data_IF_696429495137
#
_entry.id   IF_696429495137
#
_cell.length_a   1.000
_cell.length_b   1.000
_cell.length_c   1.000
_cell.angle_alpha   90.00
_cell.angle_beta   90.00
_cell.angle_gamma   90.00
#
_symmetry.space_group_name_H-M   'P 1'
#
loop_
_entity.id
_entity.type
_entity.pdbx_description
1 polymer ?
#
# COMPACT_ATOMS: atom_id res chain seq x y z
N UNK A 1 3.23 8.90 -30.81
CA UNK A 1 4.84 8.80 -30.29
C UNK A 1 4.79 8.53 -29.07
N UNK A 2 5.85 7.62 -29.04
CA UNK A 2 6.05 6.75 -27.93
C UNK A 2 6.71 8.35 -26.73
N UNK A 3 5.73 8.76 -25.61
CA UNK A 3 6.92 9.48 -24.70
C UNK A 3 8.28 8.29 -24.54
N UNK A 4 9.44 8.98 -24.31
CA UNK A 4 10.53 8.25 -23.42
C UNK A 4 9.82 7.81 -22.23
N UNK A 5 10.21 6.68 -21.91
CA UNK A 5 9.80 6.09 -20.10
C UNK A 5 10.52 6.82 -19.39
N UNK A 6 9.76 7.32 -18.27
CA UNK A 6 10.54 7.92 -17.33
C UNK A 6 11.22 7.02 -16.33
N UNK A 7 12.11 8.02 -15.89
CA UNK A 7 13.33 7.84 -15.31
C UNK A 7 12.66 7.35 -14.12
N UNK A 8 13.25 6.76 -12.63
CA UNK A 8 13.02 6.97 -11.28
C UNK A 8 12.37 8.21 -10.86
N UNK A 9 13.59 8.96 -10.83
CA UNK A 9 13.13 10.62 -10.80
C UNK A 9 11.82 11.07 -10.71
N UNK A 10 11.79 10.87 -12.25
CA UNK A 10 10.29 11.70 -12.61
C UNK A 10 9.62 10.57 -12.22
N UNK A 11 9.70 9.55 -11.99
CA UNK A 11 8.22 8.42 -11.45
C UNK A 11 7.99 9.13 -9.78
N UNK A 12 9.21 9.56 -9.10
CA UNK A 12 8.71 9.78 -7.65
C UNK A 12 8.38 11.15 -7.75
N UNK A 13 8.38 12.18 -8.57
CA UNK A 13 7.88 13.56 -8.81
C UNK A 13 6.60 13.35 -9.43
N UNK A 14 6.25 12.65 -10.35
CA UNK A 14 5.09 12.29 -10.77
C UNK A 14 4.03 12.40 -9.69
N UNK A 15 4.16 11.03 -8.92
CA UNK A 15 3.81 10.63 -7.66
C UNK A 15 3.55 11.61 -6.81
N UNK A 16 4.43 12.60 -6.26
CA UNK A 16 4.77 13.41 -4.97
C UNK A 16 3.93 14.88 -5.95
N UNK A 17 4.31 15.45 -7.04
CA UNK A 17 3.41 16.35 -7.54
C UNK A 17 1.54 16.40 -7.51
N UNK A 18 1.30 15.10 -7.02
CA UNK A 18 -0.30 14.80 -7.08
C UNK A 18 -0.93 15.59 -5.69
N UNK A 19 -1.45 16.30 -5.33
CA UNK A 19 -1.86 16.88 -4.21
C UNK A 19 -2.58 15.87 -3.14
N UNK A 20 -1.73 16.06 -2.12
CA UNK A 20 -2.42 14.84 -1.10
C UNK A 20 -3.67 14.94 -0.26
N UNK A 21 -3.91 16.06 -0.58
CA UNK A 21 -5.26 16.25 0.30
C UNK A 21 -6.81 16.70 -0.42
N UNK A 22 -6.83 16.96 -1.63
CA UNK A 22 -7.55 17.63 -2.77
C UNK A 22 -9.27 16.92 -2.35
N UNK A 23 -8.98 15.63 -2.41
CA UNK A 23 -10.68 14.73 -1.79
C UNK A 23 -10.37 13.62 -0.61
N UNK A 24 -10.76 13.28 0.10
CA UNK A 24 -10.98 11.78 0.51
C UNK A 24 -11.75 11.16 -0.20
N UNK A 25 -11.06 9.92 -1.22
CA UNK A 25 -11.50 8.96 -2.06
C UNK A 25 -12.65 8.27 -0.94
N UNK A 26 -13.68 7.56 -1.33
CA UNK A 26 -13.80 6.48 -0.93
C UNK A 26 -13.29 5.23 -0.99
N UNK A 27 -12.83 3.81 -0.35
CA UNK A 27 -12.25 2.85 -0.76
C UNK A 27 -12.83 2.02 -1.79
N UNK A 28 -13.77 2.33 -2.60
CA UNK A 28 -14.67 2.12 -3.62
C UNK A 28 -13.61 2.77 -4.85
N UNK A 29 -13.33 3.86 -4.61
CA UNK A 29 -12.00 4.44 -5.49
C UNK A 29 -11.02 3.88 -5.51
N UNK A 30 -10.14 3.54 -4.83
CA UNK A 30 -8.75 2.38 -4.93
C UNK A 30 -8.44 1.16 -5.27
N UNK A 31 -10.42 0.89 -4.91
CA UNK A 31 -10.90 -0.73 -5.61
C UNK A 31 -11.13 -0.58 -6.92
N UNK A 32 -11.83 0.45 -7.61
CA UNK A 32 -11.71 0.73 -9.09
C UNK A 32 -10.60 0.94 -9.57
N UNK A 33 -9.47 1.59 -9.17
CA UNK A 33 -7.96 1.67 -9.93
C UNK A 33 -7.17 0.86 -9.77
N UNK A 34 -7.77 -0.57 -8.96
CA UNK A 34 -6.68 -1.58 -8.65
C UNK A 34 -8.14 -2.42 -9.60
N UNK A 35 -8.90 -2.07 -10.39
CA UNK A 35 -9.39 -3.02 -11.14
C UNK A 35 -8.78 -2.64 -12.51
N UNK A 36 -8.33 -2.11 -12.97
CA UNK A 36 -7.73 -1.42 -14.01
C UNK A 36 -6.02 -2.01 -14.03
N UNK A 37 -6.15 -2.53 -13.19
CA UNK A 37 -4.89 -3.62 -12.66
C UNK A 37 -5.14 -5.04 -12.85
N UNK A 38 -6.11 -5.37 -13.26
CA UNK A 38 -6.87 -6.70 -13.00
C UNK A 38 -6.73 -7.51 -11.68
N UNK A 39 -7.11 -6.57 -10.68
CA UNK A 39 -7.08 -7.08 -9.26
C UNK A 39 -6.27 -7.37 -8.89
N UNK A 40 -4.45 -6.55 -8.53
CA UNK A 40 -3.47 -7.58 -8.05
C UNK A 40 -4.16 -8.05 -6.35
N UNK A 41 -4.63 -7.18 -5.88
CA UNK A 41 -4.50 -7.64 -4.70
C UNK A 41 -5.75 -9.08 -3.99
N UNK A 42 -6.56 -9.14 -4.94
CA UNK A 42 -7.03 -10.79 -4.87
C UNK A 42 -5.86 -11.77 -5.18
N UNK A 43 -4.74 -11.69 -5.84
CA UNK A 43 -4.20 -13.21 -6.31
C UNK A 43 -3.16 -13.29 -5.26
N UNK A 44 -3.07 -12.44 -4.37
CA UNK A 44 -2.10 -12.85 -3.21
C UNK A 44 -2.63 -13.02 -1.58
N UNK A 45 -1.65 -13.68 -0.82
CA UNK A 45 -1.92 -13.85 0.42
C UNK A 45 -2.28 -12.76 1.41
N UNK A 46 -2.72 -11.98 1.40
CA UNK A 46 -2.65 -10.85 2.00
C UNK A 46 -2.94 -10.75 3.76
N UNK A 47 -1.59 -10.23 4.31
CA UNK A 47 -1.63 -10.46 6.11
C UNK A 47 -1.60 -8.59 5.98
N UNK A 48 -2.58 -8.10 6.79
CA UNK A 48 -3.00 -6.67 6.99
C UNK A 48 -2.78 -6.09 8.33
N UNK A 49 -1.77 -5.25 8.59
CA UNK A 49 -0.93 -4.91 9.77
C UNK A 49 -1.75 -3.14 9.70
N UNK A 50 -2.59 -3.24 10.77
CA UNK A 50 -2.82 -2.07 11.53
C UNK A 50 -2.44 -1.53 13.24
N UNK A 51 -2.52 -0.64 13.43
CA UNK A 51 -2.38 -0.08 14.85
C UNK A 51 -1.75 1.52 14.88
N UNK A 52 -1.85 2.14 16.19
CA UNK A 52 -0.88 3.27 16.23
C UNK A 52 0.71 3.11 16.08
N UNK A 53 1.42 2.58 16.97
CA UNK A 53 2.41 2.12 16.87
C UNK A 53 2.87 0.71 16.64
N UNK A 54 4.40 0.15 15.85
CA UNK A 54 4.86 -0.63 16.03
C UNK A 54 4.92 -1.37 14.64
N UNK A 55 3.64 -1.07 13.32
CA UNK A 55 3.22 -1.78 12.43
C UNK A 55 4.13 -1.98 11.49
N UNK A 56 4.98 -1.39 11.15
CA UNK A 56 6.32 -1.35 10.32
C UNK A 56 7.08 -2.62 10.92
N UNK A 57 7.15 -2.59 12.23
CA UNK A 57 8.20 -3.62 12.85
C UNK A 57 7.62 -5.08 13.09
N UNK A 58 6.24 -5.07 13.36
CA UNK A 58 5.64 -6.12 12.89
C UNK A 58 5.37 -6.94 11.90
N UNK A 59 4.97 -6.09 10.81
CA UNK A 59 5.51 -6.59 9.54
C UNK A 59 6.30 -6.65 9.04
N UNK A 60 8.00 -5.97 9.54
CA UNK A 60 9.10 -6.69 9.07
C UNK A 60 8.83 -8.25 9.62
N UNK A 61 8.85 -8.46 11.22
CA UNK A 61 9.25 -9.50 11.70
C UNK A 61 8.28 -10.73 10.86
N UNK A 62 6.92 -10.57 10.79
CA UNK A 62 6.22 -11.53 10.16
C UNK A 62 6.65 -11.53 8.34
N UNK A 63 7.29 -10.82 7.94
CA UNK A 63 7.85 -10.91 6.70
C UNK A 63 9.15 -11.64 6.56
N UNK A 64 10.10 -11.65 7.58
CA UNK A 64 11.15 -12.41 7.64
C UNK A 64 11.16 -13.46 8.03
N UNK A 65 9.70 -14.13 8.87
CA UNK A 65 9.77 -15.39 9.15
C UNK A 65 9.30 -16.13 7.72
N UNK A 66 8.39 -15.62 7.02
CA UNK A 66 7.81 -16.68 6.16
C UNK A 66 8.85 -16.60 5.12
N UNK A 67 9.72 -15.31 4.96
CA UNK A 67 11.10 -15.51 3.89
C UNK A 67 12.06 -16.76 4.56
N UNK A 68 12.63 -16.69 5.42
CA UNK A 68 13.02 -18.01 6.30
C UNK A 68 12.23 -18.95 5.95
N UNK A 69 11.01 -19.45 5.81
CA UNK A 69 10.36 -20.22 6.05
C UNK A 69 10.53 -20.56 4.00
N UNK A 70 10.52 -20.03 2.90
CA UNK A 70 10.91 -20.40 1.78
C UNK A 70 9.48 -19.53 1.44
N UNK A 71 9.27 -18.78 1.84
CA UNK A 71 8.27 -18.10 0.60
C UNK A 71 8.60 -16.51 0.32
N UNK A 72 7.63 -16.47 -1.15
CA UNK A 72 8.53 -15.38 -1.70
C UNK A 72 7.63 -13.97 -0.74
N UNK A 73 7.73 -13.25 -0.27
CA UNK A 73 7.16 -12.01 0.22
C UNK A 73 7.25 -10.64 0.32
N UNK A 74 6.16 -10.01 -0.61
CA UNK A 74 6.28 -9.00 -0.52
C UNK A 74 5.85 -7.96 0.83
N UNK A 75 6.41 -6.76 1.11
CA UNK A 75 6.54 -5.80 2.25
C UNK A 75 5.63 -4.49 1.82
N UNK A 76 5.18 -3.89 2.04
CA UNK A 76 4.47 -2.52 1.70
C UNK A 76 4.41 -1.99 2.86
N UNK A 77 5.14 -0.79 3.11
CA UNK A 77 5.30 -0.13 4.48
C UNK A 77 5.26 1.76 4.47
N UNK A 78 4.85 2.48 5.13
CA UNK A 78 4.80 3.50 5.36
C UNK A 78 4.78 4.32 6.42
N UNK A 79 5.69 5.55 6.51
CA UNK A 79 6.07 6.02 5.54
C UNK A 79 7.46 5.85 4.92
N UNK A 80 8.41 6.20 3.96
CA UNK A 80 9.20 6.32 3.60
C UNK A 80 10.22 6.42 4.87
N UNK A 81 11.72 5.66 4.85
CA UNK A 81 12.66 6.26 6.12
C UNK A 81 14.03 6.73 5.57
N UNK A 82 14.54 5.70 4.81
CA UNK A 82 15.65 6.17 4.03
C UNK A 82 15.38 6.58 2.50
N UNK A 83 14.52 5.78 1.80
CA UNK A 83 14.88 6.26 0.61
C UNK A 83 12.81 5.82 -0.09
N UNK A 84 13.17 6.70 -1.38
CA UNK A 84 11.40 6.11 -1.30
C UNK A 84 10.59 4.61 -1.56
N UNK A 85 11.90 4.13 -2.28
CA UNK A 85 12.05 2.68 -2.24
C UNK A 85 11.73 1.50 -1.16
N UNK A 86 12.27 2.23 -0.31
CA UNK A 86 11.83 1.30 1.29
C UNK A 86 10.47 0.80 1.81
N UNK A 87 9.77 1.60 1.13
CA UNK A 87 8.33 1.07 1.04
C UNK A 87 8.02 0.07 0.51
N UNK A 88 8.37 -0.29 -0.43
CA UNK A 88 8.27 -1.53 -1.40
C UNK A 88 9.10 -2.75 -1.29
N UNK A 89 9.50 -3.74 -0.97
CA UNK A 89 10.81 -4.78 -0.76
C UNK A 89 9.68 -6.23 -0.98
N UNK A 90 10.56 -7.28 -1.92
CA UNK A 90 11.20 -8.71 -2.11
C UNK A 90 11.63 -9.14 -1.14
N UNK A 91 11.17 -10.03 -0.25
CA UNK A 91 12.25 -10.74 0.22
C UNK A 91 13.46 -9.90 1.34
N UNK A 92 12.95 -8.72 1.50
CA UNK A 92 13.75 -7.56 2.47
C UNK A 92 14.66 -6.63 1.58
N UNK A 93 14.52 -7.40 0.19
CA UNK A 93 15.08 -6.35 -0.73
C UNK A 93 14.14 -5.07 -1.40
N UNK A 94 14.71 -4.39 -1.28
CA UNK A 94 14.06 -2.79 -1.84
C UNK A 94 13.54 -3.21 -4.19
N UNK A 95 12.89 -2.54 -4.25
CA UNK A 95 12.52 -2.55 -5.63
C UNK A 95 13.78 -1.80 -6.56
N UNK A 96 14.06 -2.24 -7.29
CA UNK A 96 15.03 -1.30 -8.20
C UNK A 96 14.57 -0.23 -8.81
N UNK A 97 15.06 0.71 -9.43
CA UNK A 97 14.95 1.98 -9.74
C UNK A 97 14.33 1.73 -11.35
N UNK A 98 14.42 0.91 -12.17
CA UNK A 98 14.12 0.25 -13.48
C UNK A 98 12.74 -0.47 -13.00
N UNK A 99 12.80 -1.02 -12.29
CA UNK A 99 11.37 -1.62 -11.65
C UNK A 99 10.30 -0.59 -11.54
N UNK A 100 10.43 0.04 -10.56
CA UNK A 100 9.73 0.80 -10.07
C UNK A 100 9.33 2.21 -11.06
N UNK A 101 10.28 2.45 -11.95
CA UNK A 101 10.05 3.14 -12.89
C UNK A 101 8.80 2.27 -14.05
N UNK A 102 9.17 0.99 -14.34
CA UNK A 102 8.58 0.57 -15.37
C UNK A 102 7.17 0.46 -14.96
N UNK A 103 6.72 0.34 -13.77
CA UNK A 103 5.66 -0.20 -13.08
C UNK A 103 4.80 1.30 -13.02
N UNK A 104 5.69 2.10 -12.68
CA UNK A 104 4.86 3.40 -12.26
C UNK A 104 4.65 4.20 -13.83
N UNK A 105 5.05 3.55 -15.02
CA UNK A 105 4.58 3.89 -16.30
C UNK A 105 3.70 3.52 -16.54
N UNK A 106 2.96 2.05 -16.19
CA UNK A 106 2.23 1.02 -16.30
C UNK A 106 1.08 1.57 -15.63
N UNK A 107 1.08 1.59 -14.13
CA UNK A 107 0.23 2.36 -13.68
C UNK A 107 -0.44 3.88 -13.92
N UNK A 108 0.51 4.78 -14.35
CA UNK A 108 0.22 6.06 -15.08
C UNK A 108 -0.67 6.18 -15.83
N UNK A 109 -0.70 5.26 -16.88
CA UNK A 109 -1.48 5.60 -18.23
C UNK A 109 -3.34 5.14 -17.67
N UNK A 110 -3.12 4.35 -16.64
CA UNK A 110 -4.85 4.25 -15.29
C UNK A 110 -4.68 5.09 -14.83
N UNK A 111 -4.25 6.14 -14.54
CA UNK A 111 -4.47 7.16 -13.31
C UNK A 111 -5.02 7.99 -14.30
N UNK A 112 -4.80 8.46 -15.50
CA UNK A 112 -5.17 9.68 -16.49
C UNK A 112 -6.34 9.35 -17.09
N UNK A 113 -7.31 7.64 -16.55
CA UNK A 113 -8.46 7.13 -16.92
C UNK A 113 -9.55 7.37 -15.60
N UNK A 114 -8.59 7.59 -14.90
CA UNK A 114 -9.97 7.53 -13.37
C UNK A 114 -10.67 9.22 -13.70
N UNK A 115 -11.76 9.20 -13.31
CA UNK A 115 -12.87 10.38 -13.20
C UNK A 115 -12.25 11.58 -12.48
N UNK A 116 -11.70 10.62 -11.43
CA UNK A 116 -11.26 12.12 -9.95
C UNK A 116 -9.74 10.89 -9.93
N UNK A 117 -8.40 11.89 -10.32
CA UNK A 117 -7.15 11.43 -9.93
C UNK A 117 -6.91 10.98 -8.51
N UNK A 118 -6.06 9.74 -8.84
CA UNK A 118 -5.83 9.09 -7.50
C UNK A 118 -4.62 9.80 -6.55
N UNK A 119 -5.25 9.69 -5.23
CA UNK A 119 -3.91 10.37 -4.73
C UNK A 119 -3.04 9.19 -4.64
N UNK A 120 -1.75 10.26 -3.75
CA UNK A 120 0.20 9.56 -3.80
C UNK A 120 -0.60 8.39 -3.03
N UNK A 121 -1.28 8.40 -2.24
CA UNK A 121 -1.00 6.77 -1.37
C UNK A 121 -2.03 5.68 -2.13
N UNK A 122 -2.79 6.27 -2.64
CA UNK A 122 -3.72 4.86 -3.42
C UNK A 122 -3.20 5.06 -4.75
N UNK A 123 -2.10 5.53 -5.45
CA UNK A 123 -0.89 5.28 -5.89
C UNK A 123 0.36 3.96 -5.75
N UNK A 124 0.53 4.51 -4.40
CA UNK A 124 1.79 3.75 -4.12
C UNK A 124 0.86 2.38 -3.49
N UNK A 125 -0.37 2.80 -3.04
CA UNK A 125 -1.05 1.33 -2.74
C UNK A 125 -1.02 0.58 -3.71
N UNK A 126 -1.49 0.49 -5.09
CA UNK A 126 -1.77 0.03 -6.15
C UNK A 126 0.02 -0.56 -6.90
N UNK A 127 0.73 0.21 -6.54
CA UNK A 127 1.96 -0.23 -7.35
C UNK A 127 2.91 -1.25 -6.10
N UNK A 128 2.39 -0.96 -4.81
CA UNK A 128 2.80 -2.39 -3.88
C UNK A 128 2.06 -3.21 -4.70
N UNK A 129 0.85 -3.81 -4.60
CA UNK A 129 0.28 -5.02 -5.25
C UNK A 129 0.39 -5.54 -5.86
N UNK A 130 0.51 -4.46 -7.29
CA UNK A 130 0.80 -4.91 -8.69
C UNK A 130 2.46 -5.13 -8.49
N UNK A 131 3.10 -4.98 -7.83
CA UNK A 131 4.63 -5.08 -7.50
C UNK A 131 4.63 -6.61 -7.48
N UNK A 132 3.79 -6.54 -5.99
CA UNK A 132 4.18 -8.03 -5.73
C UNK A 132 3.59 -9.17 -6.16
N UNK A 133 2.03 -8.75 -7.04
CA UNK A 133 1.82 -10.03 -8.09
C UNK A 133 2.47 -10.34 -9.38
N UNK A 134 3.09 -9.13 -10.02
CA UNK A 134 3.89 -8.96 -11.18
C UNK A 134 5.35 -9.89 -10.82
N UNK A 135 5.53 -9.99 -9.52
CA UNK A 135 6.67 -10.93 -9.21
C UNK A 135 6.25 -12.41 -8.51
N UNK A 136 5.06 -13.26 -8.59
CA UNK A 136 4.48 -14.13 -8.33
C UNK A 136 4.84 -14.14 -6.68
N UNK A 137 4.47 -12.53 -5.70
CA UNK A 137 4.50 -13.33 -4.27
C UNK A 137 4.09 -14.25 -3.76
N UNK A 138 4.20 -14.57 -2.94
CA UNK A 138 3.15 -15.92 -1.73
C UNK A 138 2.19 -15.41 -1.05
N UNK A 139 3.24 -14.45 -0.16
CA UNK A 139 2.18 -13.20 0.42
C UNK A 139 2.75 -11.96 0.26
N UNK A 140 1.67 -11.09 1.14
CA UNK A 140 1.87 -9.74 0.96
C UNK A 140 1.67 -9.15 2.43
N UNK A 141 2.33 -8.40 3.37
CA UNK A 141 2.95 -7.47 3.69
C UNK A 141 2.29 -6.74 3.82
N UNK A 142 0.92 -6.08 3.96
CA UNK A 142 0.60 -4.80 4.00
C UNK A 142 0.36 -4.16 5.06
N UNK A 143 0.98 -3.11 5.46
CA UNK A 143 0.95 -2.07 6.38
C UNK A 143 0.16 -0.89 5.86
N UNK A 144 -1.28 -0.53 6.86
CA UNK A 144 -2.07 0.67 6.86
C UNK A 144 -1.23 1.77 7.08
N UNK A 145 -1.40 2.90 6.52
CA UNK A 145 -1.44 4.16 6.18
C UNK A 145 -1.94 5.18 7.39
N UNK A 146 -3.48 5.17 7.66
CA UNK A 146 -4.06 5.19 8.69
C UNK A 146 -5.36 4.80 8.86
N UNK A 147 -5.51 4.68 10.61
CA UNK A 147 -6.89 4.18 10.93
C UNK A 147 -6.90 2.60 10.03
N UNK A 148 -7.70 2.32 9.28
CA UNK A 148 -7.66 0.92 8.80
C UNK A 148 -8.85 0.72 7.92
N UNK A 149 -9.87 1.37 8.46
CA UNK A 149 -11.68 1.00 7.55
C UNK A 149 -11.69 1.53 6.48
N UNK A 150 -10.93 2.75 6.18
CA UNK A 150 -11.45 3.71 5.07
C UNK A 150 -9.71 3.78 4.45
N UNK A 151 -8.84 2.86 4.72
CA UNK A 151 -7.47 3.18 4.34
C UNK A 151 -7.31 2.70 2.98
N UNK A 152 -6.62 3.56 1.83
CA UNK A 152 -6.17 2.31 0.52
C UNK A 152 -5.91 1.33 0.13
N UNK A 153 -5.05 0.90 1.28
CA UNK A 153 -4.46 -0.72 2.02
C UNK A 153 -6.02 -1.86 2.17
N UNK A 154 -6.78 -1.16 2.37
CA UNK A 154 -7.92 -2.22 2.97
C UNK A 154 -9.04 -2.77 2.22
N UNK A 155 -8.11 -2.80 0.49
CA UNK A 155 -9.07 -3.26 -0.60
C UNK A 155 -8.99 -4.58 -0.55
N UNK A 156 -8.09 -5.82 -0.28
CA UNK A 156 -8.19 -6.98 -0.18
C UNK A 156 -9.13 -7.71 0.27
N UNK A 157 -10.13 -8.89 -0.10
CA UNK A 157 -11.24 -9.12 0.65
C UNK A 157 -10.77 -10.31 1.02
N UNK A 158 -9.80 -11.01 0.24
CA UNK A 158 -9.08 -12.64 0.49
C UNK A 158 -7.72 -12.69 1.61
N UNK A 159 -8.12 -11.23 2.71
CA UNK A 159 -7.17 -11.29 3.41
C UNK A 159 -6.70 -12.77 4.73
N UNK A 160 -5.59 -13.43 4.52
CA UNK A 160 -5.27 -14.68 5.56
C UNK A 160 -5.14 -13.90 6.96
N UNK A 161 -4.80 -12.68 7.43
CA UNK A 161 -4.24 -12.50 8.38
C UNK A 161 -4.89 -11.13 8.82
N UNK A 162 -5.32 -10.41 9.48
CA UNK A 162 -5.52 -8.80 10.08
C UNK A 162 -5.05 -9.19 11.70
N UNK A 163 -3.63 -8.02 11.52
CA UNK A 163 -3.07 -7.73 12.98
C UNK A 163 -3.08 -5.99 13.21
N UNK A 164 -3.92 -6.01 14.19
CA UNK A 164 -3.57 -4.97 15.12
C UNK A 164 -2.63 -4.85 16.08
N UNK A 165 -1.98 -3.79 15.88
CA UNK A 165 -0.44 -4.00 16.48
C UNK A 165 -0.68 -3.47 18.50
N UNK A 166 -1.01 -1.94 18.42
CA UNK A 166 -1.54 -1.04 19.23
C UNK A 166 -2.62 0.21 18.81
N UNK A 167 -3.38 0.29 20.04
CA UNK A 167 -3.97 1.41 19.81
C UNK A 167 -4.19 2.31 20.78
N UNK A 168 -3.55 3.88 20.35
CA UNK A 168 -3.50 4.93 21.46
C UNK A 168 -4.26 6.00 20.41
N UNK A 169 -3.79 7.31 21.13
CA UNK A 169 -4.38 8.83 20.64
C UNK A 169 -3.55 8.83 19.44
N UNK A 170 -4.59 8.68 18.48
CA UNK A 170 -3.22 9.48 17.11
C UNK A 170 -4.13 10.04 15.90
N UNK A 171 -3.89 11.09 15.24
CA UNK A 171 -4.83 11.25 14.06
C UNK A 171 -6.21 11.31 14.67
N UNK A 172 -6.46 11.92 16.20
CA UNK A 172 -7.77 12.31 16.52
C UNK A 172 -8.58 13.54 15.86
N UNK A 173 -7.78 14.28 14.82
CA UNK A 173 -8.98 15.05 13.87
C UNK A 173 -9.41 14.35 12.72
N UNK A 174 -9.19 13.36 12.33
CA UNK A 174 -9.90 11.89 11.21
C UNK A 174 -10.23 11.12 12.26
N UNK A 175 -9.34 10.22 12.69
CA UNK A 175 -10.31 8.90 13.61
C UNK A 175 -11.25 9.11 14.63
N UNK A 176 -10.76 10.74 15.12
CA UNK A 176 -12.14 10.39 16.77
C UNK A 176 -11.22 10.77 17.59
N UNK A 177 -11.23 11.03 18.64
CA UNK A 177 -11.39 11.93 19.76
C UNK A 177 -10.97 10.67 21.09
N UNK A 178 -11.83 9.40 21.38
CA UNK A 178 -11.31 8.35 22.04
C UNK A 178 -10.91 7.38 21.09
N UNK A 179 -9.94 6.57 22.72
CA UNK A 179 -9.94 5.04 22.41
C UNK A 179 -10.87 4.02 21.36
N UNK A 180 -12.14 4.17 21.90
CA UNK A 180 -13.08 3.49 21.27
C UNK A 180 -13.41 3.78 19.95
N UNK A 181 -13.37 5.05 19.52
CA UNK A 181 -13.40 5.24 18.46
C UNK A 181 -12.65 5.22 16.88
N UNK A 182 -11.14 5.15 17.82
CA UNK A 182 -9.87 4.93 16.77
C UNK A 182 -9.69 3.36 17.07
N UNK A 183 -10.05 2.65 17.80
CA UNK A 183 -9.96 1.25 17.66
C UNK A 183 -11.34 0.84 16.39
N UNK A 184 -12.08 1.02 16.14
CA UNK A 184 -13.51 0.89 15.33
C UNK A 184 -12.70 1.00 14.11
N UNK A 185 -11.84 2.36 13.97
CA UNK A 185 -11.39 2.49 12.75
C UNK A 185 -10.30 1.58 12.10
N UNK A 186 -9.66 1.41 13.39
CA UNK A 186 -8.41 0.15 13.33
C UNK A 186 -9.28 -1.19 12.70
N UNK A 187 -9.55 -1.49 13.62
CA UNK A 187 -10.25 -3.13 13.69
C UNK A 187 -10.87 -3.25 12.59
N UNK A 188 -11.30 -2.20 11.60
CA UNK A 188 -12.45 -2.31 10.44
C UNK A 188 -11.13 -3.05 9.10
N UNK A 189 -9.97 -2.98 9.42
CA UNK A 189 -9.32 -4.34 8.60
C UNK A 189 -9.45 -5.80 8.21
N UNK A 190 -10.22 -6.13 9.98
CA UNK A 190 -10.92 -7.58 9.98
C UNK A 190 -11.78 -7.79 8.70
N UNK A 191 -11.72 -8.26 8.26
CA UNK A 191 -13.27 -8.99 7.60
C UNK A 191 -13.41 -10.13 7.16
#
# INVERSE_FOLDING_TARGET
RRKDKMTYSECVDYILDIPKFTKKHSLDHTVRFLEYLGNPQEKLKVIHVAGTNGKGSVGTFIASVLTASGYKVGRYTSPDVLNYRDKFSINGQWISEDEFASLTDVISRFVDKMPDRPTPFEIETALAYYYFEQNDCDFAVVECGMGGKEDATNVADNKVLSVLTSVALDHTQFLGDTLEKITEQKIGIVK
#
